data_IF_735583248469
#
_entry.id   IF_735583248469
#
_cell.length_a   1.000
_cell.length_b   1.000
_cell.length_c   1.000
_cell.angle_alpha   90.00
_cell.angle_beta   90.00
_cell.angle_gamma   90.00
#
_symmetry.space_group_name_H-M   'P 1'
#
loop_
_entity.id
_entity.type
_entity.pdbx_description
1 polymer ?
#
# COMPACT_ATOMS: atom_id res chain seq x y z
N UNK A 1 45.08 6.37 -36.00
CA UNK A 1 44.18 5.34 -35.51
C UNK A 1 43.70 5.44 -34.23
N UNK A 2 42.90 5.28 -33.42
CA UNK A 2 43.09 4.61 -31.77
C UNK A 2 44.14 3.96 -31.42
N UNK A 3 45.01 4.33 -30.09
CA UNK A 3 45.74 3.27 -29.48
C UNK A 3 44.95 2.16 -28.48
N UNK A 4 45.39 0.97 -28.71
CA UNK A 4 45.24 -0.18 -28.05
C UNK A 4 44.65 0.19 -26.06
N UNK A 5 45.76 0.73 -25.90
CA UNK A 5 45.67 1.70 -24.86
C UNK A 5 44.48 2.53 -24.16
N UNK A 6 44.35 3.52 -25.61
CA UNK A 6 43.41 4.16 -25.45
C UNK A 6 41.98 3.73 -25.77
N UNK A 7 41.34 2.65 -25.76
CA UNK A 7 40.03 1.55 -25.69
C UNK A 7 40.36 1.49 -24.23
N UNK A 8 41.48 0.81 -24.03
CA UNK A 8 41.10 0.11 -22.36
C UNK A 8 40.81 0.89 -21.40
N UNK A 9 41.33 2.27 -21.68
CA UNK A 9 41.37 3.28 -20.24
C UNK A 9 39.78 4.11 -20.55
N UNK A 10 39.42 3.93 -21.89
CA UNK A 10 37.91 4.26 -21.77
C UNK A 10 37.04 3.14 -21.49
N UNK A 11 37.26 1.62 -21.71
CA UNK A 11 36.58 0.68 -20.79
C UNK A 11 36.54 0.30 -19.41
N UNK A 12 37.95 1.15 -18.79
CA UNK A 12 37.93 1.15 -17.69
C UNK A 12 37.72 2.24 -16.42
N UNK A 13 37.05 3.64 -17.20
CA UNK A 13 36.90 4.59 -16.90
C UNK A 13 34.88 4.54 -17.30
N UNK A 14 34.11 3.80 -17.82
CA UNK A 14 33.38 3.60 -18.69
C UNK A 14 32.51 2.43 -17.41
N UNK A 15 33.50 1.71 -16.90
CA UNK A 15 33.20 0.49 -15.73
C UNK A 15 33.05 0.91 -14.32
N UNK A 16 34.34 2.25 -14.10
CA UNK A 16 33.91 2.78 -12.77
C UNK A 16 32.67 3.80 -13.00
N UNK A 17 32.35 4.62 -14.08
CA UNK A 17 31.16 5.34 -14.22
C UNK A 17 29.82 4.39 -13.59
N UNK A 18 29.89 3.54 -14.73
CA UNK A 18 28.79 2.19 -14.31
C UNK A 18 28.36 1.80 -13.28
N UNK A 19 29.73 1.59 -12.14
CA UNK A 19 29.68 0.66 -10.81
C UNK A 19 29.05 2.00 -10.16
N UNK A 20 29.07 3.09 -9.86
CA UNK A 20 28.73 4.02 -9.46
C UNK A 20 27.12 4.51 -10.11
N UNK A 21 26.71 4.44 -11.39
CA UNK A 21 25.62 4.70 -11.40
C UNK A 21 24.03 4.02 -11.38
N UNK A 22 24.63 2.71 -11.15
CA UNK A 22 23.75 1.39 -11.34
C UNK A 22 22.93 1.86 -10.17
N UNK A 23 23.70 1.55 -8.94
CA UNK A 23 22.64 1.71 -7.62
C UNK A 23 22.10 3.02 -7.31
N UNK A 24 22.37 4.20 -8.34
CA UNK A 24 21.48 5.07 -7.45
C UNK A 24 20.21 4.83 -8.26
N UNK A 25 20.22 4.54 -9.87
CA UNK A 25 19.15 4.21 -10.50
C UNK A 25 17.96 3.11 -9.83
N UNK A 26 18.77 2.27 -9.47
CA UNK A 26 18.00 1.53 -8.80
C UNK A 26 16.51 2.46 -7.35
N UNK A 27 17.81 2.95 -6.47
CA UNK A 27 16.78 3.47 -5.20
C UNK A 27 15.58 4.22 -5.96
N UNK A 28 15.92 4.99 -7.19
CA UNK A 28 14.62 5.78 -7.39
C UNK A 28 13.44 4.97 -8.13
N UNK A 29 13.47 4.00 -8.73
CA UNK A 29 12.57 3.77 -8.98
C UNK A 29 11.74 2.67 -7.77
N UNK A 30 12.47 2.45 -6.62
CA UNK A 30 11.68 2.06 -5.54
C UNK A 30 11.12 3.27 -4.64
N UNK A 31 11.64 4.34 -5.36
CA UNK A 31 11.05 5.17 -4.20
C UNK A 31 9.50 5.56 -5.06
N UNK A 32 9.52 5.80 -6.56
CA UNK A 32 8.71 6.27 -7.52
C UNK A 32 7.17 4.87 -6.62
N UNK A 33 7.87 3.54 -6.87
CA UNK A 33 6.74 2.55 -6.74
C UNK A 33 6.25 2.33 -5.46
N UNK A 34 7.21 2.98 -3.96
CA UNK A 34 6.20 2.90 -2.58
C UNK A 34 5.43 4.11 -2.90
N UNK A 35 5.77 5.41 -3.20
CA UNK A 35 4.90 6.53 -3.23
C UNK A 35 3.61 6.34 -4.25
N UNK A 36 3.65 5.13 -5.60
CA UNK A 36 2.67 4.35 -5.81
C UNK A 36 1.30 3.54 -5.32
N UNK A 37 1.84 2.87 -4.40
CA UNK A 37 1.17 1.95 -3.46
C UNK A 37 0.43 2.96 -2.61
N UNK A 38 1.41 3.74 -1.40
CA UNK A 38 0.86 4.56 -0.76
C UNK A 38 -0.43 5.46 -0.62
N UNK A 39 0.09 6.40 -2.13
CA UNK A 39 -1.23 6.76 -2.99
C UNK A 39 -2.55 6.16 -2.95
N UNK A 40 -1.82 4.94 -3.86
CA UNK A 40 -3.56 4.56 -4.46
C UNK A 40 -3.72 4.24 -2.77
N UNK A 41 -3.49 3.61 -1.62
CA UNK A 41 -4.04 3.05 -0.35
C UNK A 41 -4.74 4.45 0.00
N UNK A 42 -3.96 5.74 0.60
CA UNK A 42 -4.31 6.77 0.77
C UNK A 42 -5.49 7.09 -0.08
N UNK A 43 -5.85 7.12 -0.98
CA UNK A 43 -7.05 7.46 -2.67
C UNK A 43 -8.02 6.50 -1.99
N UNK A 44 -7.65 5.21 -1.86
CA UNK A 44 -8.54 3.95 -1.76
C UNK A 44 -9.76 4.43 -0.14
N UNK A 45 -8.64 4.42 1.05
CA UNK A 45 -9.87 4.54 2.17
C UNK A 45 -10.52 6.09 2.04
N UNK A 46 -9.57 7.00 1.56
CA UNK A 46 -10.70 8.27 1.33
C UNK A 46 -11.62 8.08 0.50
N UNK A 47 -11.33 7.86 -0.99
CA UNK A 47 -13.09 7.51 -1.46
C UNK A 47 -13.56 6.77 -1.01
N UNK A 48 -13.64 5.76 -0.25
CA UNK A 48 -14.25 4.61 0.48
C UNK A 48 -15.36 5.28 1.54
N UNK A 49 -14.58 6.14 2.68
CA UNK A 49 -15.32 6.83 3.27
C UNK A 49 -16.00 7.78 2.77
N UNK A 50 -15.59 8.32 1.67
CA UNK A 50 -16.64 9.62 0.78
C UNK A 50 -17.57 8.90 0.45
N UNK A 51 -17.47 8.04 -0.59
CA UNK A 51 -18.69 6.98 -1.13
C UNK A 51 -19.77 6.35 0.51
N UNK A 52 -19.45 5.78 1.41
CA UNK A 52 -20.03 5.72 2.39
C UNK A 52 -21.65 7.09 2.80
N UNK A 53 -20.46 8.07 3.21
CA UNK A 53 -20.82 9.23 3.37
C UNK A 53 -22.35 9.20 2.47
N UNK A 54 -21.83 9.86 1.13
CA UNK A 54 -22.65 9.94 0.28
C UNK A 54 -23.75 9.11 -0.02
N UNK A 55 -23.83 7.89 0.03
CA UNK A 55 -24.18 6.63 -0.22
C UNK A 55 -25.43 6.45 1.08
N UNK A 56 -24.92 7.01 2.42
CA UNK A 56 -25.54 6.88 3.61
C UNK A 56 -25.31 5.08 3.99
N UNK A 57 -24.49 4.54 3.45
CA UNK A 57 -24.18 2.88 3.25
C UNK A 57 -23.04 2.39 4.20
N UNK A 58 -22.79 0.98 4.60
CA UNK A 58 -21.69 0.20 4.78
C UNK A 58 -21.43 0.20 3.76
N UNK A 59 -19.91 0.58 3.43
CA UNK A 59 -18.31 0.14 2.83
C UNK A 59 -17.64 -0.48 3.84
N UNK A 60 -16.93 -1.92 2.79
CA UNK A 60 -16.09 -2.75 3.65
C UNK A 60 -14.98 -2.81 2.69
N UNK A 61 -13.95 -2.51 3.32
CA UNK A 61 -12.72 -2.63 2.17
C UNK A 61 -11.89 -4.45 2.87
N UNK A 62 -12.31 -5.16 1.41
CA UNK A 62 -11.80 -6.54 2.33
C UNK A 62 -9.82 -6.74 1.91
N UNK A 63 -9.08 -6.99 2.37
CA UNK A 63 -7.76 -7.63 2.06
C UNK A 63 -7.35 -9.00 2.45
N UNK A 64 -6.77 -9.58 1.15
CA UNK A 64 -6.65 -10.98 1.34
C UNK A 64 -4.92 -10.95 0.75
N UNK A 65 -4.47 -11.82 2.00
CA UNK A 65 -2.73 -11.62 2.38
C UNK A 65 -2.63 -12.44 1.67
N UNK A 66 -3.07 -13.86 1.49
CA UNK A 66 -2.44 -14.31 0.44
C UNK A 66 -2.40 -14.37 -1.17
N UNK A 67 -3.73 -13.87 -1.44
CA UNK A 67 -3.93 -13.84 -3.02
C UNK A 67 -3.31 -12.44 -2.94
N UNK A 68 -2.95 -11.39 -2.24
CA UNK A 68 -2.44 -10.36 -2.61
C UNK A 68 -3.39 -9.52 -3.42
N UNK A 69 -4.53 -9.11 -2.52
CA UNK A 69 -5.84 -8.34 -3.49
C UNK A 69 -6.73 -7.86 -2.94
N UNK A 70 -6.81 -6.45 -3.00
CA UNK A 70 -8.02 -5.43 -2.52
C UNK A 70 -9.28 -5.27 -3.20
N UNK A 71 -10.57 -5.71 -2.31
CA UNK A 71 -11.58 -5.31 -3.26
C UNK A 71 -12.87 -4.38 -2.16
N UNK A 72 -13.55 -4.31 -2.00
CA UNK A 72 -14.66 -3.44 -1.48
C UNK A 72 -15.66 -4.43 -1.74
N UNK A 73 -16.82 -4.38 -0.96
CA UNK A 73 -18.57 -4.29 -0.75
C UNK A 73 -18.80 -3.48 0.34
N UNK A 74 -20.29 -3.61 -0.38
CA UNK A 74 -21.36 -2.94 0.53
C UNK A 74 -22.38 -3.53 1.47
N UNK A 75 -22.74 -3.27 1.77
CA UNK A 75 -24.31 -4.02 2.51
C UNK A 75 -25.37 -4.60 1.50
N UNK A 76 -25.30 -3.58 0.53
CA UNK A 76 -26.70 -3.48 -0.61
C UNK A 76 -26.02 -4.25 -1.81
N UNK A 77 -25.03 -5.19 -1.26
CA UNK A 77 -24.68 -6.22 -3.26
C UNK A 77 -25.28 -7.41 -2.45
N UNK A 78 -25.26 -7.94 -3.99
CA UNK A 78 -26.07 -9.25 -3.73
C UNK A 78 -24.94 -9.97 -3.87
N UNK A 79 -24.93 -11.86 -3.01
CA UNK A 79 -23.80 -12.54 -3.42
C UNK A 79 -23.45 -12.38 -4.73
N UNK A 80 -23.97 -12.80 -5.55
CA UNK A 80 -23.24 -12.35 -7.39
C UNK A 80 -22.34 -11.31 -7.62
N UNK A 81 -23.44 -10.12 -6.95
CA UNK A 81 -21.80 -8.89 -6.87
C UNK A 81 -20.88 -8.63 -5.72
N UNK A 82 -21.13 -9.55 -5.27
CA UNK A 82 -19.50 -9.64 -3.87
C UNK A 82 -18.87 -11.05 -4.87
N UNK A 83 -19.03 -11.94 -5.68
CA UNK A 83 -18.17 -12.25 -6.18
C UNK A 83 -17.46 -11.95 -7.18
N UNK A 84 -18.17 -11.04 -8.18
CA UNK A 84 -17.68 -9.83 -9.34
C UNK A 84 -17.03 -9.58 -8.49
N UNK A 85 -16.97 -8.83 -7.41
CA UNK A 85 -16.63 -7.32 -6.86
C UNK A 85 -14.42 -8.44 -6.39
N UNK A 86 -14.88 -9.58 -5.55
CA UNK A 86 -13.23 -10.64 -5.46
C UNK A 86 -12.98 -10.90 -6.29
N UNK A 87 -13.55 -11.31 -7.94
CA UNK A 87 -13.10 -11.64 -9.28
C UNK A 87 -12.23 -10.27 -9.72
N UNK A 88 -12.86 -9.14 -9.53
CA UNK A 88 -12.08 -8.44 -10.17
C UNK A 88 -11.24 -7.10 -8.85
N UNK A 89 -10.76 -8.41 -7.71
CA UNK A 89 -9.60 -7.64 -6.75
C UNK A 89 -8.57 -7.57 -7.44
N UNK A 90 -7.96 -6.14 -6.85
CA UNK A 90 -7.25 -5.37 -7.43
C UNK A 90 -5.40 -5.36 -6.62
N UNK A 91 -4.36 -6.37 -7.13
CA UNK A 91 -3.23 -5.87 -6.07
C UNK A 91 -3.08 -4.37 -5.71
N UNK A 92 -2.08 -4.47 -4.38
CA UNK A 92 -1.63 -2.86 -4.54
C UNK A 92 -0.54 -2.81 -5.71
N UNK A 93 -0.50 -1.32 -6.11
CA UNK A 93 0.34 -1.01 -7.61
C UNK A 93 1.69 -0.63 -7.07
N UNK A 94 2.64 -0.62 -8.16
CA UNK A 94 3.65 -0.75 -7.24
C UNK A 94 5.06 -1.62 -6.90
N UNK A 95 4.03 -2.81 -7.51
CA UNK A 95 4.64 -4.11 -6.47
C UNK A 95 4.81 -4.20 -4.48
N UNK A 96 3.77 -3.16 -3.83
CA UNK A 96 3.82 -3.35 -3.28
C UNK A 96 2.76 -4.21 -2.32
N UNK A 97 2.55 -4.40 -0.98
CA UNK A 97 1.86 -5.55 -0.68
C UNK A 97 1.21 -4.96 0.91
N UNK A 98 0.24 -5.26 1.13
CA UNK A 98 -0.22 -5.27 2.74
C UNK A 98 0.42 -6.45 3.45
N UNK A 99 1.46 -6.21 4.27
CA UNK A 99 1.96 -6.98 5.11
C UNK A 99 1.00 -7.46 6.15
N UNK A 100 0.25 -6.37 7.21
CA UNK A 100 -0.67 -6.58 8.21
C UNK A 100 -1.61 -5.73 8.33
N UNK A 101 -2.45 -5.69 8.84
CA UNK A 101 -3.55 -5.34 9.48
C UNK A 101 -3.47 -5.19 11.22
N UNK A 102 -3.66 -3.80 11.80
CA UNK A 102 -3.75 -4.05 13.47
C UNK A 102 -4.66 -3.22 13.31
N UNK A 103 -5.60 -3.70 14.40
CA UNK A 103 -6.47 -2.96 15.27
C UNK A 103 -6.53 -2.87 16.55
N UNK A 104 -7.17 -2.10 17.10
CA UNK A 104 -7.29 -1.49 18.65
C UNK A 104 -7.96 -2.74 19.37
N UNK A 105 -7.17 -3.71 20.49
CA UNK A 105 -6.15 -2.93 21.53
C UNK A 105 -5.24 -3.40 20.88
N UNK A 106 -4.73 -4.70 20.19
CA UNK A 106 -4.02 -5.56 20.12
C UNK A 106 -4.43 -6.15 18.79
N UNK A 107 -5.27 -5.81 18.04
CA UNK A 107 -5.69 -7.68 17.11
C UNK A 107 -4.37 -7.10 15.98
N UNK A 108 -3.82 -8.10 15.35
CA UNK A 108 -3.01 -8.21 14.49
C UNK A 108 -3.18 -8.82 13.33
N UNK A 109 -3.88 -8.52 11.75
CA UNK A 109 -4.04 -9.43 10.94
C UNK A 109 -3.16 -9.84 9.69
N UNK A 110 -2.55 -10.49 9.75
CA UNK A 110 -1.19 -10.63 8.91
C UNK A 110 -1.23 -12.21 7.51
N UNK A 111 -2.54 -13.27 7.90
CA UNK A 111 -3.06 -14.27 7.38
C UNK A 111 -4.75 -14.32 6.66
N UNK A 112 -4.89 -14.66 6.08
CA UNK A 112 -6.33 -14.84 5.42
C UNK A 112 -6.92 -13.33 4.91
N UNK A 113 -7.58 -12.77 5.44
CA UNK A 113 -8.75 -11.70 5.23
C UNK A 113 -8.80 -10.70 6.51
N UNK A 114 -8.79 -9.48 5.84
CA UNK A 114 -9.18 -8.54 6.72
C UNK A 114 -9.72 -7.46 6.35
N UNK A 115 -10.92 -6.57 7.26
CA UNK A 115 -11.99 -6.43 6.63
C UNK A 115 -11.97 -4.76 7.49
N UNK A 116 -11.75 -3.64 6.56
CA UNK A 116 -12.44 -2.51 7.40
C UNK A 116 -13.09 -2.03 7.11
N UNK A 117 -14.15 -1.27 8.15
CA UNK A 117 -15.61 -0.60 7.99
C UNK A 117 -15.47 0.43 7.98
N UNK A 118 -16.14 1.56 6.66
CA UNK A 118 -16.35 2.41 6.57
C UNK A 118 -18.09 2.90 6.84
N UNK A 119 -18.96 3.78 7.43
CA UNK A 119 -19.90 3.80 7.60
C UNK A 119 -20.59 4.66 7.23
N UNK A 120 -21.97 4.90 7.13
CA UNK A 120 -22.63 6.17 6.30
C UNK A 120 -22.86 7.36 6.89
N UNK A 121 -22.47 7.44 8.20
CA UNK A 121 -22.40 8.68 8.91
C UNK A 121 -20.72 9.06 8.99
N UNK A 122 -19.69 9.07 8.05
CA UNK A 122 -18.46 9.20 8.11
C UNK A 122 -17.59 8.80 9.09
N UNK A 123 -17.75 7.98 9.82
CA UNK A 123 -16.70 7.33 10.98
C UNK A 123 -16.27 5.77 9.88
N UNK A 124 -14.98 5.13 10.53
CA UNK A 124 -14.36 3.74 9.67
C UNK A 124 -13.85 3.01 11.28
N UNK A 125 -13.44 1.79 11.16
CA UNK A 125 -12.86 1.45 11.90
C UNK A 125 -11.90 2.18 12.28
N UNK A 126 -11.12 2.15 13.46
CA UNK A 126 -9.94 2.44 13.50
C UNK A 126 -8.84 1.15 13.30
N UNK A 127 -7.78 1.66 12.08
CA UNK A 127 -6.77 0.70 11.84
C UNK A 127 -5.48 1.48 11.03
N UNK A 128 -4.77 0.59 11.75
CA UNK A 128 -3.13 0.59 11.13
C UNK A 128 -2.57 -0.54 10.11
N UNK A 129 -2.28 -0.41 8.97
CA UNK A 129 -2.12 -0.79 7.59
C UNK A 129 -0.46 -0.40 7.34
N UNK A 130 0.19 -1.84 7.39
CA UNK A 130 1.45 -1.91 7.25
C UNK A 130 1.26 -2.12 5.49
N UNK A 131 2.05 -1.26 5.21
CA UNK A 131 2.13 -1.39 3.06
C UNK A 131 3.93 -1.79 3.28
N UNK A 132 3.86 -2.91 2.46
CA UNK A 132 5.89 -3.45 2.25
C UNK A 132 5.58 -3.58 0.52
N UNK A 133 6.69 -2.93 0.53
CA UNK A 133 7.60 -3.05 -0.59
C UNK A 133 9.25 -3.05 -0.45
N UNK A 134 9.16 -4.42 -0.71
CA UNK A 134 10.92 -5.06 -0.64
C UNK A 134 10.95 -4.87 0.70
N UNK A 135 12.05 -4.43 1.24
CA UNK A 135 12.22 -4.54 2.59
C UNK A 135 11.76 -3.62 3.62
N UNK A 136 11.18 -2.35 2.78
CA UNK A 136 10.69 -1.10 3.58
C UNK A 136 8.94 -1.75 3.59
N UNK A 137 9.03 -0.92 4.46
CA UNK A 137 7.35 -1.32 5.54
C UNK A 137 7.29 1.00 5.73
N UNK A 138 5.91 0.60 5.64
CA UNK A 138 4.93 2.12 6.18
C UNK A 138 4.06 1.53 6.22
N UNK A 139 3.88 2.76 7.27
CA UNK A 139 2.27 1.92 8.26
C UNK A 139 1.40 3.20 8.17
N UNK A 140 0.23 3.22 7.92
CA UNK A 140 -0.72 3.77 7.48
C UNK A 140 -2.14 3.88 8.91
N UNK A 141 -2.22 5.10 9.35
CA UNK A 141 -3.25 5.19 10.42
C UNK A 141 -4.42 5.35 10.19
N UNK A 142 -5.54 4.63 10.07
CA UNK A 142 -6.44 5.47 9.73
C UNK A 142 -7.45 5.10 11.65
N UNK A 143 -7.89 6.64 11.57
CA UNK A 143 -8.37 6.87 12.52
C UNK A 143 -9.98 7.23 12.45
N UNK A 144 -11.10 6.79 13.22
CA UNK A 144 -12.55 7.05 12.93
C UNK A 144 -12.91 7.80 12.70
N UNK A 145 -12.88 9.25 12.95
CA UNK A 145 -13.18 10.87 13.11
C UNK A 145 -12.13 11.15 12.06
N UNK A 146 -11.54 11.11 11.53
CA UNK A 146 -10.32 11.92 10.42
C UNK A 146 -10.27 11.70 9.29
N UNK A 147 -10.45 12.57 8.32
CA UNK A 147 -10.42 12.33 7.18
C UNK A 147 -9.46 12.09 6.61
N UNK A 148 -8.20 12.36 7.34
CA UNK A 148 -6.95 11.96 6.80
C UNK A 148 -6.49 10.99 7.38
N UNK A 149 -5.73 10.41 6.63
CA UNK A 149 -4.72 9.21 6.87
C UNK A 149 -3.71 9.18 6.81
N UNK A 150 -3.05 9.01 8.86
CA UNK A 150 -1.46 9.60 8.94
C UNK A 150 -0.53 9.01 8.13
N UNK A 151 0.42 8.84 7.84
CA UNK A 151 1.39 7.83 7.13
C UNK A 151 2.80 7.91 7.89
N UNK A 152 3.39 6.95 8.48
CA UNK A 152 4.47 6.96 8.82
C UNK A 152 5.34 5.66 8.16
N UNK A 153 7.02 6.12 7.56
CA UNK A 153 8.51 5.74 6.85
C UNK A 153 8.41 4.77 7.79
N UNK A 154 8.07 3.92 8.91
CA UNK A 154 8.27 3.02 9.34
C UNK A 154 7.72 1.98 10.11
N UNK A 155 7.68 1.24 10.09
CA UNK A 155 6.73 0.21 10.49
C UNK A 155 6.28 0.99 12.46
N UNK A 156 4.94 1.21 12.41
CA UNK A 156 5.10 1.89 14.13
C UNK A 156 3.56 0.68 14.32
N UNK A 157 3.63 0.45 16.07
CA UNK A 157 2.26 -0.08 15.96
C UNK A 157 1.82 0.56 17.15
N UNK A 158 0.27 -0.01 17.15
CA UNK A 158 -0.63 0.61 18.46
C UNK A 158 0.20 1.24 19.53
N UNK A 159 1.02 0.46 19.89
CA UNK A 159 1.52 0.73 21.25
C UNK A 159 2.64 2.38 21.39
N UNK A 160 3.30 2.15 19.87
CA UNK A 160 4.15 3.11 19.94
C UNK A 160 3.63 4.71 19.64
N UNK A 161 2.02 4.78 19.81
CA UNK A 161 1.15 5.79 19.32
C UNK A 161 0.39 6.50 20.22
N UNK A 162 0.99 6.00 21.39
CA UNK A 162 0.29 6.35 22.74
C UNK A 162 1.22 7.62 23.69
#
# INVERSE_FOLDING_TARGET
>A
GFTLLELIVVMALMGIVFFFAIPRFEKSFFLDDAKQGARWLIGKLQGLREEAQRTRRLYVLNIDFEARRVWHTTEAMTLEEIDLAMRRAQPVPGGARVAAVEFPPDIRIASGRAEIRFYGDGHSDMALIHLQLGEATSSFLLEPFLTQVKMFDVPVGFKDLR
#
